data_IF_796456888532
#
_entry.id   IF_796456888532
#
_cell.length_a   1.000
_cell.length_b   1.000
_cell.length_c   1.000
_cell.angle_alpha   90.00
_cell.angle_beta   90.00
_cell.angle_gamma   90.00
#
_symmetry.space_group_name_H-M   'P 1'
#
loop_
_entity.id
_entity.type
_entity.pdbx_description
1 polymer ?
#
# COMPACT_ATOMS: atom_id res chain seq x y z
N UNK A 1 -1.02 2.54 4.85
CA UNK A 1 -1.99 3.48 3.82
C UNK A 1 -3.23 2.53 2.72
N UNK A 2 -2.22 1.47 2.28
CA UNK A 2 -2.98 0.64 1.07
C UNK A 2 -4.12 -0.23 1.83
N UNK A 3 -3.64 -0.83 3.44
CA UNK A 3 -4.91 -1.51 3.51
C UNK A 3 -5.96 -0.58 3.77
N UNK A 4 -6.24 0.44 4.43
CA UNK A 4 -7.19 1.53 4.76
C UNK A 4 -7.74 1.97 3.34
N UNK A 5 -7.09 2.05 1.74
CA UNK A 5 -7.51 2.26 1.06
C UNK A 5 -8.14 0.99 0.38
N UNK A 6 -7.62 -0.44 0.88
CA UNK A 6 -8.75 -1.43 0.54
C UNK A 6 -9.77 -1.74 1.27
N UNK A 7 -10.06 -0.85 2.49
CA UNK A 7 -11.29 -0.64 3.28
C UNK A 7 -11.92 0.17 3.02
N UNK A 8 -11.57 1.24 2.65
CA UNK A 8 -12.44 2.18 2.12
C UNK A 8 -13.27 2.09 0.86
N UNK A 9 -12.32 1.74 -0.43
CA UNK A 9 -12.81 1.55 -1.70
C UNK A 9 -13.53 0.15 -1.71
N UNK A 10 -12.61 -0.68 -1.82
CA UNK A 10 -12.82 -1.99 -2.15
C UNK A 10 -11.77 -3.08 -1.27
N UNK A 11 -12.33 -4.16 -1.30
CA UNK A 11 -10.99 -5.24 -0.26
C UNK A 11 -10.52 -6.48 -1.41
N UNK A 12 -10.81 -5.94 -2.54
CA UNK A 12 -10.71 -6.87 -4.26
C UNK A 12 -9.79 -6.36 -5.08
N UNK A 13 -10.48 -6.68 -6.31
CA UNK A 13 -9.35 -6.15 -7.48
C UNK A 13 -10.05 -4.39 -7.78
N UNK A 14 -8.99 -3.47 -7.76
CA UNK A 14 -9.09 -2.36 -8.21
C UNK A 14 -8.15 -1.56 -8.86
N UNK A 15 -7.91 -2.28 -10.15
CA UNK A 15 -6.47 -1.93 -11.15
C UNK A 15 -6.06 -0.32 -11.12
N UNK A 16 -4.87 0.18 -11.03
CA UNK A 16 -4.80 1.21 -10.83
C UNK A 16 -3.07 1.35 -11.54
N UNK A 17 -2.68 2.71 -11.87
CA UNK A 17 -0.98 2.81 -12.09
C UNK A 17 -0.15 3.72 -11.12
N UNK A 18 0.92 3.48 -10.70
CA UNK A 18 1.76 4.75 -10.16
C UNK A 18 2.98 5.07 -11.40
N UNK A 19 2.78 6.13 -11.17
CA UNK A 19 4.24 6.81 -12.26
C UNK A 19 4.63 7.70 -11.31
N UNK A 20 5.98 7.34 -11.29
CA UNK A 20 6.95 8.45 -10.50
C UNK A 20 8.32 9.06 -11.77
N UNK A 21 8.43 10.35 -11.72
CA UNK A 21 9.68 11.14 -12.44
C UNK A 21 11.07 10.82 -11.64
N UNK A 22 11.84 9.79 -12.42
CA UNK A 22 13.06 9.65 -11.56
C UNK A 22 14.07 9.61 -12.23
N UNK A 23 15.00 9.66 -12.14
CA UNK A 23 16.59 9.70 -13.16
C UNK A 23 17.27 11.30 -13.31
N UNK A 24 18.41 10.85 -13.99
CA UNK A 24 18.95 12.02 -14.74
C UNK A 24 19.67 11.66 -15.83
N UNK A 25 18.90 12.23 -17.36
CA UNK A 25 18.20 13.18 -17.42
C UNK A 25 16.53 12.32 -16.66
N UNK A 26 15.83 12.69 -16.10
CA UNK A 26 14.24 12.66 -15.55
C UNK A 26 13.55 11.84 -16.33
N UNK A 27 13.09 10.40 -15.91
CA UNK A 27 11.99 9.80 -17.19
C UNK A 27 11.06 9.37 -16.30
N UNK A 28 9.49 8.94 -16.69
CA UNK A 28 8.48 8.19 -16.53
C UNK A 28 9.37 6.85 -16.00
N UNK A 29 8.95 6.25 -14.93
CA UNK A 29 8.65 4.93 -14.77
C UNK A 29 7.60 4.68 -14.21
N UNK A 30 6.55 3.58 -14.57
CA UNK A 30 5.26 2.88 -14.20
C UNK A 30 5.39 1.70 -14.11
N UNK A 31 4.59 1.48 -12.42
CA UNK A 31 4.08 0.17 -12.41
C UNK A 31 2.62 -0.07 -12.64
N UNK A 32 1.94 -0.97 -12.57
CA UNK A 32 0.62 -1.68 -12.56
C UNK A 32 0.49 -2.46 -11.43
N UNK A 33 -1.28 -2.17 -10.89
CA UNK A 33 -1.71 -2.72 -9.72
C UNK A 33 -2.83 -3.57 -9.74
N UNK A 34 -3.11 -4.47 -9.30
CA UNK A 34 -4.34 -4.97 -9.53
C UNK A 34 -4.96 -4.82 -7.96
N UNK A 35 -4.41 -4.70 -6.86
CA UNK A 35 -5.10 -4.37 -5.72
C UNK A 35 -4.18 -3.62 -5.09
N UNK A 36 -5.01 -2.41 -3.85
CA UNK A 36 -4.01 -1.20 -3.16
C UNK A 36 -2.93 -2.58 -2.63
N UNK A 37 -3.33 -3.30 -2.24
CA UNK A 37 -2.32 -3.93 -1.30
C UNK A 37 -0.93 -4.76 -1.94
N UNK A 38 -1.42 -5.08 -3.25
CA UNK A 38 -0.09 -5.22 -3.77
C UNK A 38 1.16 -4.80 -3.88
N UNK A 39 1.06 -2.96 -3.88
CA UNK A 39 1.96 -2.08 -3.52
C UNK A 39 2.86 -2.39 -2.26
N UNK A 40 2.03 -2.91 -1.12
CA UNK A 40 2.79 -3.42 0.13
C UNK A 40 4.00 -4.27 0.11
N UNK A 41 3.98 -5.41 -0.87
CA UNK A 41 5.45 -6.28 -1.07
C UNK A 41 5.95 -5.35 -1.92
N UNK A 42 5.81 -4.73 -2.99
CA UNK A 42 6.86 -4.20 -3.58
C UNK A 42 7.45 -3.14 -2.36
N UNK A 43 6.94 -2.46 -1.47
CA UNK A 43 7.80 -1.31 -0.87
C UNK A 43 8.41 -2.10 0.41
N UNK A 44 7.81 -3.39 1.03
CA UNK A 44 8.59 -3.87 2.08
C UNK A 44 10.04 -4.52 0.97
N UNK A 45 10.19 -4.82 -0.34
CA UNK A 45 10.73 -5.11 -1.01
C UNK A 45 12.15 -4.10 -1.24
N UNK A 46 11.74 -2.74 -1.95
CA UNK A 46 11.95 -1.35 -2.35
C UNK A 46 13.18 -1.39 -0.73
N UNK A 47 12.31 -1.25 0.09
CA UNK A 47 13.07 -0.68 1.70
C UNK A 47 14.72 -1.85 1.92
N UNK A 48 14.39 -2.98 1.34
CA UNK A 48 15.40 -4.08 1.35
C UNK A 48 16.36 -4.30 0.41
N UNK A 49 16.28 -3.32 -0.97
CA UNK A 49 17.27 -3.39 -2.06
C UNK A 49 17.60 -2.34 -1.29
N UNK A 50 17.20 -1.12 -1.06
CA UNK A 50 17.78 -0.12 -0.61
C UNK A 50 19.15 -0.17 0.35
N UNK A 51 18.94 -1.20 1.26
CA UNK A 51 19.51 -1.37 2.30
C UNK A 51 19.29 -0.77 3.79
N UNK A 52 18.15 -0.33 3.68
CA UNK A 52 17.79 0.67 4.90
C UNK A 52 17.08 -0.30 5.82
N UNK A 53 16.79 -1.25 5.54
CA UNK A 53 15.45 -1.99 6.33
C UNK A 53 15.96 -3.58 6.25
N UNK A 54 14.99 -4.47 6.98
CA UNK A 54 15.85 -5.94 7.18
C UNK A 54 14.32 -6.08 7.19
N UNK A 55 13.68 -7.56 6.36
CA UNK A 55 12.62 -8.61 5.90
C UNK A 55 11.31 -8.39 7.27
N UNK A 56 11.89 -8.91 8.02
CA UNK A 56 11.13 -9.23 9.55
C UNK A 56 10.40 -8.07 10.00
N UNK A 57 11.79 -6.73 10.11
CA UNK A 57 10.80 -5.75 10.71
C UNK A 57 9.70 -5.22 9.74
N UNK A 58 10.09 -4.94 8.72
CA UNK A 58 8.61 -4.73 7.76
C UNK A 58 7.88 -5.61 7.04
N UNK A 59 8.25 -6.46 7.41
CA UNK A 59 6.59 -7.44 7.31
C UNK A 59 5.67 -7.24 8.61
N UNK A 60 6.58 -7.03 9.79
CA UNK A 60 5.81 -6.89 10.92
C UNK A 60 5.09 -5.46 10.74
N UNK A 61 6.12 -4.15 10.34
CA UNK A 61 5.07 -2.86 10.59
C UNK A 61 4.23 -3.03 9.42
N UNK A 62 3.92 -3.92 8.35
CA UNK A 62 2.93 -3.97 7.50
C UNK A 62 1.82 -4.58 8.38
N UNK A 63 1.99 -5.91 9.17
CA UNK A 63 1.08 -5.97 10.22
C UNK A 63 0.19 -5.10 10.72
N UNK A 64 1.18 -3.88 11.68
CA UNK A 64 0.51 -3.37 12.42
C UNK A 64 -0.23 -2.65 11.41
N UNK A 65 0.06 -2.00 10.44
CA UNK A 65 -0.65 -1.02 9.45
C UNK A 65 -2.19 -1.14 9.01
N UNK A 66 -2.14 -3.08 8.84
CA UNK A 66 -2.97 -3.63 8.66
C UNK A 66 -3.98 -3.34 10.06
N UNK A 67 -3.49 -3.92 11.07
CA UNK A 67 -4.63 -3.85 12.06
C UNK A 67 -4.96 -2.37 12.44
N UNK A 68 -4.52 -1.33 12.14
CA UNK A 68 -5.19 0.10 12.03
C UNK A 68 -5.96 0.39 11.05
N UNK A 69 -6.10 -0.36 9.42
CA UNK A 69 -7.04 -0.37 9.36
C UNK A 69 -7.93 -0.54 9.27
N UNK A 70 -8.53 -2.14 9.92
CA UNK A 70 -9.13 -2.84 10.26
C UNK A 70 -10.13 -2.03 11.28
N UNK A 71 -9.33 -1.36 12.41
CA UNK A 71 -9.69 -0.55 13.61
C UNK A 71 -10.34 0.19 12.81
N UNK A 72 -9.81 1.52 11.90
CA UNK A 72 -10.37 2.59 10.92
C UNK A 72 -12.16 1.75 9.74
N UNK A 73 -12.14 0.88 9.33
CA UNK A 73 -12.65 -0.02 8.42
C UNK A 73 -14.27 0.34 9.57
N UNK A 74 -13.43 -0.50 11.16
CA UNK A 74 -15.05 -1.19 12.22
C UNK A 74 -15.56 0.57 12.72
N UNK A 75 -14.99 1.73 12.99
CA UNK A 75 -14.71 3.04 13.73
C UNK A 75 -15.50 4.12 12.35
N UNK A 76 -14.86 4.43 11.57
CA UNK A 76 -14.85 5.05 10.86
C UNK A 76 -15.38 5.01 9.07
N UNK A 77 -15.41 3.91 8.87
CA UNK A 77 -15.77 3.91 7.12
C UNK A 77 -17.54 3.24 7.49
N UNK A 78 -18.42 3.63 8.36
CA UNK A 78 -19.74 3.61 8.52
C UNK A 78 -20.36 4.17 7.63
N UNK A 79 -21.49 3.73 6.86
CA UNK A 79 -22.09 4.87 6.08
C UNK A 79 -22.92 5.59 6.85
N UNK A 80 -22.66 7.27 6.33
CA UNK A 80 -23.50 8.17 7.77
C UNK A 80 -25.18 7.95 7.43
N UNK A 81 -25.69 7.33 6.25
CA UNK A 81 -27.02 6.75 6.76
C UNK A 81 -27.38 5.49 5.66
N UNK A 82 -28.35 4.71 5.91
CA UNK A 82 -28.92 3.21 4.90
C UNK A 82 -29.02 3.09 3.53
#
# INVERSE_FOLDING_TARGET
FMHTAGAFFTKGNMPFSLTAVIGSPPAPVTREYERFTDVVDDVIDARIYLGIHFRTPDVQGAGIGKDVARWLDKHYFRPTRP
#
